data_IF_539727450070
#
_entry.id   IF_539727450070
#
_cell.length_a   1.000
_cell.length_b   1.000
_cell.length_c   1.000
_cell.angle_alpha   90.00
_cell.angle_beta   90.00
_cell.angle_gamma   90.00
#
_symmetry.space_group_name_H-M   'P 1'
#
loop_
_entity.id
_entity.type
_entity.pdbx_description
1 polymer ?
#
# COMPACT_ATOMS: atom_id res chain seq x y z
N UNK A 1 7.33 -3.39 -11.07
CA UNK A 1 6.15 -3.37 -11.40
C UNK A 1 5.45 -4.63 -10.94
N UNK A 2 4.45 -4.28 -9.78
CA UNK A 2 3.92 -5.58 -9.46
C UNK A 2 2.39 -6.17 -10.01
N UNK A 3 2.01 -7.59 -9.81
CA UNK A 3 0.92 -8.17 -10.62
C UNK A 3 -0.68 -6.95 -10.29
N UNK A 4 -0.51 -7.02 -9.09
CA UNK A 4 -1.73 -5.97 -8.75
C UNK A 4 -1.36 -4.59 -9.33
N UNK A 5 -0.74 -3.46 -9.81
CA UNK A 5 -0.38 -2.59 -10.19
C UNK A 5 -0.77 -2.67 -12.33
N UNK A 6 -0.27 -4.06 -12.66
CA UNK A 6 -0.29 -4.50 -13.82
C UNK A 6 -1.79 -4.44 -14.19
N UNK A 7 -2.73 -5.27 -13.29
CA UNK A 7 -3.98 -5.85 -13.44
C UNK A 7 -4.50 -4.38 -13.75
N UNK A 8 -4.84 -4.05 -12.89
CA UNK A 8 -5.33 -2.71 -12.54
C UNK A 8 -5.26 -1.54 -13.70
N UNK A 9 -3.80 -1.36 -14.12
CA UNK A 9 -3.43 -0.52 -15.55
C UNK A 9 -4.29 -1.20 -16.64
N UNK A 10 -4.39 -2.70 -16.75
CA UNK A 10 -5.01 -3.58 -17.96
C UNK A 10 -6.52 -3.12 -17.66
N UNK A 11 -6.93 -2.99 -16.40
CA UNK A 11 -8.29 -2.93 -16.07
C UNK A 11 -8.59 -1.26 -16.75
N UNK A 12 -8.08 -0.16 -16.89
CA UNK A 12 -8.02 1.23 -16.75
C UNK A 12 -8.94 1.64 -15.75
N UNK A 13 -8.53 0.97 -14.55
CA UNK A 13 -9.31 1.60 -13.22
C UNK A 13 -8.33 2.54 -12.78
N UNK A 14 -9.07 4.01 -12.28
CA UNK A 14 -7.77 4.82 -11.82
C UNK A 14 -7.43 4.72 -10.50
N UNK A 15 -6.20 4.76 -10.35
CA UNK A 15 -5.66 4.49 -9.01
C UNK A 15 -4.73 5.76 -9.37
N UNK A 16 -4.08 5.81 -7.67
CA UNK A 16 -2.46 6.71 -7.29
C UNK A 16 -1.36 5.68 -6.68
N UNK A 17 -0.30 5.76 -7.23
CA UNK A 17 0.55 4.93 -6.52
C UNK A 17 1.35 5.77 -5.41
N UNK A 18 1.47 5.19 -4.01
CA UNK A 18 1.72 5.93 -2.99
C UNK A 18 2.85 4.92 -2.93
N UNK A 19 4.15 5.76 -2.89
CA UNK A 19 5.62 4.73 -2.55
C UNK A 19 6.18 5.40 -1.10
N UNK A 20 6.67 4.49 -0.41
CA UNK A 20 7.49 5.42 0.92
C UNK A 20 8.85 4.11 1.26
N UNK A 21 9.55 4.63 1.99
CA UNK A 21 10.86 4.05 2.11
C UNK A 21 10.74 3.34 3.05
N UNK A 22 10.73 1.81 2.83
CA UNK A 22 10.39 0.13 3.99
C UNK A 22 11.35 0.65 4.95
N UNK A 23 11.28 0.33 6.66
CA UNK A 23 12.58 0.06 7.32
C UNK A 23 12.33 -1.45 7.38
N UNK A 24 13.24 -2.25 6.65
CA UNK A 24 13.55 -3.59 6.93
C UNK A 24 13.62 -4.52 8.30
N UNK A 25 13.04 -3.58 9.60
CA UNK A 25 13.02 -3.70 10.82
C UNK A 25 11.64 -4.12 11.11
N UNK A 26 10.86 -2.87 10.28
CA UNK A 26 9.38 -3.13 10.94
C UNK A 26 8.79 -3.61 10.04
N UNK A 27 7.96 -4.67 11.28
CA UNK A 27 7.13 -5.36 10.35
C UNK A 27 5.83 -4.89 10.47
N UNK A 28 5.11 -4.05 11.15
CA UNK A 28 4.13 -3.34 10.79
C UNK A 28 3.54 -2.24 9.99
N UNK A 29 3.72 -3.23 8.47
CA UNK A 29 3.26 -2.71 7.55
C UNK A 29 2.39 -1.63 7.29
N UNK A 30 1.37 -2.03 7.83
CA UNK A 30 0.18 -1.07 7.62
C UNK A 30 0.50 0.27 8.29
N UNK A 31 0.54 0.36 9.93
CA UNK A 31 1.05 1.52 10.12
C UNK A 31 2.35 2.53 10.03
N UNK A 32 3.21 1.57 9.64
CA UNK A 32 4.58 2.34 8.66
C UNK A 32 4.27 3.26 7.48
N UNK A 33 3.11 3.02 6.83
CA UNK A 33 2.66 3.07 5.82
C UNK A 33 1.55 3.90 5.99
N UNK A 34 0.84 3.68 6.62
CA UNK A 34 0.36 5.18 7.87
C UNK A 34 0.86 6.59 8.14
N UNK A 35 2.20 6.22 8.83
CA UNK A 35 3.01 7.23 8.99
C UNK A 35 3.87 7.97 8.34
N UNK A 36 4.23 6.74 7.00
CA UNK A 36 5.46 7.92 6.40
C UNK A 36 4.71 8.14 5.14
N UNK A 37 3.14 8.08 4.76
CA UNK A 37 2.34 8.62 3.77
C UNK A 37 1.90 9.91 4.23
N UNK A 38 1.67 9.60 5.50
CA UNK A 38 0.83 11.00 6.60
C UNK A 38 -0.75 10.47 6.15
N UNK A 39 -1.38 9.63 6.31
CA UNK A 39 -2.89 8.99 5.69
C UNK A 39 -3.11 8.37 7.15
N UNK A 40 -4.30 9.08 7.78
CA UNK A 40 -5.24 8.11 8.81
C UNK A 40 -4.95 6.62 8.46
N UNK A 41 -4.66 6.47 9.49
CA UNK A 41 -4.73 4.47 9.62
C UNK A 41 -5.29 3.94 9.76
N UNK A 42 -7.04 4.60 9.79
CA UNK A 42 -8.51 4.32 9.49
C UNK A 42 -8.63 3.91 8.02
N UNK A 43 -7.41 4.86 7.08
CA UNK A 43 -7.90 4.90 5.22
C UNK A 43 -7.12 4.12 5.03
N UNK A 44 -6.58 2.86 5.79
CA UNK A 44 -5.18 2.10 5.18
C UNK A 44 -5.95 0.74 5.72
N UNK A 45 -6.29 -0.48 4.65
CA UNK A 45 -6.68 -1.68 4.60
C UNK A 45 -5.37 -3.15 4.90
N UNK A 46 -5.44 -3.98 5.36
CA UNK A 46 -4.68 -5.00 5.41
C UNK A 46 -5.25 -5.65 5.04
N UNK A 47 -4.36 -6.51 3.52
CA UNK A 47 -5.42 -8.06 3.32
C UNK A 47 -4.71 -9.09 4.16
N UNK A 48 -5.31 -9.86 4.42
CA UNK A 48 -5.38 -10.90 5.40
C UNK A 48 -5.82 -12.02 4.26
N UNK A 49 -4.73 -13.05 4.65
CA UNK A 49 -5.59 -14.57 4.05
C UNK A 49 -5.87 -15.19 5.16
N UNK A 50 -7.00 -16.12 4.91
CA UNK A 50 -7.60 -17.42 5.63
C UNK A 50 -7.90 -18.33 5.28
#
# INVERSE_FOLDING_TARGET
MTPAIETVKKAKVPYTLHEYDHDPSCTSYGMEAAEKLGIPAERIFKTLVV
#
